data_IF_799976162727
#
_entry.id   IF_799976162727
#
_cell.length_a   1.000
_cell.length_b   1.000
_cell.length_c   1.000
_cell.angle_alpha   90.00
_cell.angle_beta   90.00
_cell.angle_gamma   90.00
#
_symmetry.space_group_name_H-M   'P 1'
#
loop_
_entity.id
_entity.type
_entity.pdbx_description
1 polymer ?
#
# COMPACT_ATOMS: atom_id res chain seq x y z
N UNK A 1 -2.88 -21.33 0.58
CA UNK A 1 -1.73 -19.99 1.35
C UNK A 1 -2.03 -18.97 0.65
N UNK A 2 -2.36 -18.07 1.95
CA UNK A 2 -2.82 -16.97 2.02
C UNK A 2 -2.04 -15.54 2.22
N UNK A 3 -2.14 -14.59 1.36
CA UNK A 3 -1.63 -13.45 1.57
C UNK A 3 -2.42 -11.98 2.21
N UNK A 4 -1.95 -10.87 3.24
CA UNK A 4 -3.11 -10.45 3.91
C UNK A 4 -2.43 -9.34 3.82
N UNK A 5 -3.01 -8.74 2.88
CA UNK A 5 -2.86 -7.55 2.55
C UNK A 5 -3.44 -6.11 3.56
N UNK A 6 -2.52 -5.24 3.54
CA UNK A 6 -3.02 -4.12 4.91
C UNK A 6 -2.11 -3.04 4.30
N UNK A 7 -3.22 -2.09 4.51
CA UNK A 7 -2.91 -0.69 4.17
C UNK A 7 -1.64 -0.34 5.43
N UNK A 8 -0.89 0.23 5.34
CA UNK A 8 -0.37 1.35 6.85
C UNK A 8 -1.25 1.96 7.34
N UNK A 9 -1.01 2.18 8.76
CA UNK A 9 -1.44 2.86 9.75
C UNK A 9 -1.89 4.50 9.42
N UNK A 10 -2.70 5.28 10.38
CA UNK A 10 -3.00 6.43 10.02
C UNK A 10 -1.83 7.63 9.83
N UNK A 11 -1.51 7.84 9.00
CA UNK A 11 -0.44 8.80 8.31
C UNK A 11 -1.29 10.32 8.62
N UNK A 12 -0.25 11.06 8.12
CA UNK A 12 -0.77 13.19 8.41
C UNK A 12 -1.28 13.31 6.63
N UNK A 13 -2.72 13.41 6.86
CA UNK A 13 -3.45 13.61 5.34
C UNK A 13 -3.79 15.30 5.08
N UNK A 14 -2.52 16.05 5.97
CA UNK A 14 -2.98 17.61 5.69
C UNK A 14 -1.74 17.33 5.10
N UNK A 15 -0.76 17.10 4.07
CA UNK A 15 -0.44 16.84 3.35
C UNK A 15 -1.03 15.82 2.12
N UNK A 16 -0.11 16.28 0.36
CA UNK A 16 -0.17 15.28 -0.20
C UNK A 16 0.85 13.76 0.07
N UNK A 17 0.27 13.03 -0.13
CA UNK A 17 0.92 11.08 0.37
C UNK A 17 1.75 11.37 -0.96
N UNK A 18 1.25 9.93 -1.95
CA UNK A 18 2.12 9.25 -2.92
C UNK A 18 3.60 8.92 -2.17
N UNK A 19 5.08 9.29 -3.23
CA UNK A 19 6.23 9.28 -1.91
C UNK A 19 6.78 10.59 -1.14
N UNK A 20 5.84 10.57 -0.31
CA UNK A 20 5.73 11.21 0.83
C UNK A 20 6.99 10.84 1.78
N UNK A 21 7.79 11.04 2.55
CA UNK A 21 8.17 10.76 4.01
C UNK A 21 7.67 10.99 4.57
N UNK A 22 6.34 11.46 5.02
CA UNK A 22 5.74 11.29 6.24
C UNK A 22 5.55 10.02 7.01
N UNK A 23 6.08 9.74 8.37
CA UNK A 23 5.64 8.53 8.59
C UNK A 23 3.95 8.32 9.85
N UNK A 24 3.91 7.30 10.78
CA UNK A 24 2.90 6.97 11.11
C UNK A 24 2.34 8.37 12.39
N UNK A 25 1.29 8.29 12.44
CA UNK A 25 0.67 9.54 13.30
C UNK A 25 0.90 8.41 14.61
N UNK A 26 0.65 9.07 16.27
CA UNK A 26 0.68 8.41 17.36
C UNK A 26 -0.59 7.53 17.62
N UNK A 27 -1.90 7.70 16.47
CA UNK A 27 -3.26 7.24 16.68
C UNK A 27 -2.90 5.67 15.33
N UNK A 28 -2.30 6.01 14.20
CA UNK A 28 -1.83 4.80 13.34
C UNK A 28 -0.93 3.96 13.99
N UNK A 29 0.12 4.10 14.75
CA UNK A 29 0.79 3.36 15.90
C UNK A 29 0.07 2.31 16.40
N UNK A 30 -0.97 3.30 17.23
CA UNK A 30 -2.12 2.04 18.25
C UNK A 30 -2.61 1.34 17.06
N UNK A 31 -2.89 1.72 15.64
CA UNK A 31 -3.34 0.92 15.10
C UNK A 31 -2.63 -0.47 14.74
N UNK A 32 -1.49 -0.35 14.58
CA UNK A 32 -0.91 -1.27 14.31
C UNK A 32 -0.71 -2.41 15.29
N UNK A 33 -0.56 -1.40 16.69
CA UNK A 33 -0.40 -2.43 17.68
C UNK A 33 -1.42 -3.70 18.14
N UNK A 34 -2.54 -2.41 18.06
CA UNK A 34 -3.94 -3.55 17.71
C UNK A 34 -4.21 -4.51 16.64
N UNK A 35 -3.94 -3.84 15.63
CA UNK A 35 -3.41 -4.94 14.63
C UNK A 35 -2.84 -6.62 14.98
N UNK A 36 -1.42 -6.02 15.90
CA UNK A 36 -0.69 -7.37 15.90
C UNK A 36 -1.15 -8.34 17.14
N UNK A 37 -2.13 -7.48 17.63
CA UNK A 37 -2.81 -8.18 18.71
C UNK A 37 -3.90 -9.48 18.06
N UNK A 38 -4.77 -8.40 17.34
CA UNK A 38 -6.05 -8.99 16.51
C UNK A 38 -4.95 -10.61 15.42
N UNK A 39 -3.90 -10.19 15.03
CA UNK A 39 -3.06 -11.74 14.42
C UNK A 39 -2.80 -12.58 15.42
N UNK A 40 -2.44 -12.46 16.64
CA UNK A 40 -1.95 -13.36 17.57
C UNK A 40 -3.04 -13.86 18.22
N UNK A 41 -4.59 -13.14 17.83
CA UNK A 41 -5.80 -13.66 18.67
C UNK A 41 -6.19 -14.84 17.75
N UNK A 42 -6.45 -14.51 17.17
CA UNK A 42 -6.84 -15.50 15.05
C UNK A 42 -5.80 -16.54 14.94
N UNK A 43 -4.65 -16.51 15.58
CA UNK A 43 -3.90 -17.23 14.96
C UNK A 43 -3.48 -17.33 13.57
N UNK A 44 -3.11 -16.38 12.97
CA UNK A 44 -2.74 -15.87 11.78
C UNK A 44 -0.98 -16.24 11.75
N UNK A 45 -0.75 -17.10 11.36
CA UNK A 45 0.82 -17.38 11.08
C UNK A 45 1.36 -17.46 10.28
N UNK A 46 2.11 -16.17 9.97
CA UNK A 46 3.04 -15.44 9.06
C UNK A 46 4.27 -15.71 8.47
N UNK A 47 4.89 -15.62 7.97
CA UNK A 47 6.51 -16.24 7.76
C UNK A 47 7.24 -15.05 7.66
N UNK A 48 6.80 -14.15 6.79
CA UNK A 48 7.51 -13.07 6.22
C UNK A 48 6.04 -11.94 5.99
N UNK A 49 6.85 -10.61 5.77
CA UNK A 49 6.18 -9.15 5.78
C UNK A 49 7.02 -8.88 4.86
N UNK A 50 6.07 -9.14 3.78
CA UNK A 50 6.45 -7.79 2.45
C UNK A 50 5.90 -6.29 2.60
N UNK A 51 7.05 -5.47 2.62
CA UNK A 51 6.50 -4.11 2.94
C UNK A 51 6.63 -3.45 1.98
N UNK A 52 6.29 -1.92 1.04
CA UNK A 52 6.35 -0.62 0.43
C UNK A 52 7.69 -0.37 1.60
N UNK A 53 8.66 0.16 1.03
CA UNK A 53 9.99 1.16 1.73
C UNK A 53 9.71 2.83 1.83
N UNK A 54 8.28 3.31 1.55
CA UNK A 54 8.15 4.34 1.96
C UNK A 54 7.34 4.43 3.18
N UNK A 55 8.00 5.37 4.26
CA UNK A 55 8.32 5.53 5.48
C UNK A 55 6.98 5.19 6.50
N UNK A 56 6.13 5.66 6.22
CA UNK A 56 4.78 5.05 7.21
C UNK A 56 4.17 3.44 6.80
N UNK A 57 4.36 2.78 5.86
CA UNK A 57 4.38 1.72 5.60
C UNK A 57 5.70 0.68 6.30
N UNK A 58 6.66 1.16 6.24
CA UNK A 58 8.20 0.36 6.91
C UNK A 58 8.11 0.57 8.01
N UNK A 59 7.23 1.59 8.76
CA UNK A 59 7.59 1.90 10.48
C UNK A 59 6.38 0.86 10.96
N UNK A 60 5.42 0.53 9.73
CA UNK A 60 4.27 -0.39 10.22
C UNK A 60 4.79 -1.41 10.30
N UNK A 61 5.29 -2.26 9.25
CA UNK A 61 5.97 -3.20 8.55
C UNK A 61 7.04 -3.44 10.18
N UNK A 62 8.42 -2.79 10.04
CA UNK A 62 8.88 -2.60 11.61
C UNK A 62 8.06 -3.01 12.83
N UNK A 63 7.36 -2.45 13.40
CA UNK A 63 6.33 -2.64 14.92
C UNK A 63 5.75 -4.33 14.54
N UNK A 64 5.54 -4.74 13.32
CA UNK A 64 5.01 -5.82 12.76
C UNK A 64 5.80 -6.83 13.37
N UNK A 65 6.89 -6.56 12.01
CA UNK A 65 8.08 -7.74 12.72
C UNK A 65 8.25 -7.89 13.98
N UNK A 66 8.88 -6.88 14.99
CA UNK A 66 9.17 -7.00 16.20
C UNK A 66 7.83 -8.00 16.68
N UNK A 67 6.66 -7.47 17.11
CA UNK A 67 5.64 -8.39 17.35
C UNK A 67 5.74 -9.28 16.86
N UNK A 68 5.35 -9.87 15.85
CA UNK A 68 5.14 -10.85 15.41
C UNK A 68 6.34 -12.02 15.29
N UNK A 69 7.69 -11.30 15.18
CA UNK A 69 9.19 -12.53 14.60
C UNK A 69 9.33 -12.78 13.64
N UNK A 70 8.49 -12.40 12.52
CA UNK A 70 9.30 -12.39 10.78
C UNK A 70 10.09 -11.43 10.49
N UNK A 71 10.68 -11.78 9.56
CA UNK A 71 11.23 -11.01 8.61
C UNK A 71 11.00 -10.40 7.62
N UNK A 72 11.05 -9.10 6.98
CA UNK A 72 10.81 -8.28 6.47
C UNK A 72 11.30 -8.13 5.03
N UNK A 73 10.70 -8.25 4.16
CA UNK A 73 11.33 -8.40 2.89
C UNK A 73 11.14 -6.66 2.20
N UNK A 74 11.41 -5.74 1.84
CA UNK A 74 11.13 -4.38 1.03
C UNK A 74 11.16 -4.69 0.00
N UNK A 75 9.33 -4.07 -0.87
CA UNK A 75 9.27 -4.13 -2.23
C UNK A 75 9.60 -2.79 -2.66
N UNK A 76 10.32 -2.48 -3.17
CA UNK A 76 10.09 -0.71 -3.99
C UNK A 76 8.92 -0.27 -4.62
N UNK A 77 8.58 -1.72 -5.78
CA UNK A 77 8.01 -1.90 -6.85
C UNK A 77 6.16 -1.52 -6.07
N UNK A 78 6.17 -2.03 -4.91
CA UNK A 78 5.03 -1.55 -3.97
C UNK A 78 4.53 -0.33 -3.80
N UNK A 79 5.28 0.63 -4.02
CA UNK A 79 5.43 1.86 -3.35
C UNK A 79 4.32 2.58 -4.05
N UNK A 80 3.29 3.83 -3.01
CA UNK A 80 2.14 4.20 -3.61
C UNK A 80 2.26 4.95 -4.97
N UNK A 81 1.29 5.62 -5.55
CA UNK A 81 1.64 6.73 -6.58
C UNK A 81 2.46 7.36 -6.60
N UNK A 82 3.85 7.54 -7.17
CA UNK A 82 4.21 8.66 -7.40
C UNK A 82 3.94 9.96 -8.04
N UNK A 83 3.45 10.92 -7.17
CA UNK A 83 2.66 12.10 -7.31
C UNK A 83 3.45 13.61 -7.37
N UNK A 84 5.09 12.53 -7.99
CA UNK A 84 6.68 13.54 -8.23
C UNK A 84 6.16 15.16 -7.55
N UNK A 85 6.19 16.36 -7.86
CA UNK A 85 6.78 17.33 -7.21
C UNK A 85 5.39 17.37 -6.13
N UNK A 86 4.44 17.04 -6.10
CA UNK A 86 3.05 17.14 -5.20
C UNK A 86 3.75 16.36 -3.60
N UNK A 87 4.77 15.40 -3.53
CA UNK A 87 4.86 14.08 -2.87
C UNK A 87 5.53 15.29 -1.61
N UNK A 88 4.45 15.25 -0.17
CA UNK A 88 4.62 15.65 1.16
C UNK A 88 4.43 17.12 0.95
N UNK A 89 3.78 17.87 -0.22
CA UNK A 89 3.43 19.14 -0.44
C UNK A 89 1.90 19.51 0.48
N UNK A 90 2.19 20.45 1.34
CA UNK A 90 0.57 20.81 2.47
C UNK A 90 -0.02 21.01 0.94
N UNK A 91 -1.55 20.20 1.30
CA UNK A 91 -2.74 20.67 0.63
C UNK A 91 -2.98 21.81 0.34
N UNK A 92 -3.24 22.45 1.22
CA UNK A 92 -3.22 24.12 0.77
C UNK A 92 -2.50 24.29 0.11
N UNK A 93 -1.03 24.14 0.12
CA UNK A 93 -0.19 24.80 -1.27
C UNK A 93 -0.07 24.41 -2.54
N UNK A 94 -0.30 23.07 -2.58
CA UNK A 94 -0.75 22.27 -3.58
C UNK A 94 -1.87 22.37 -4.15
N UNK A 95 -3.31 22.89 -3.34
CA UNK A 95 -4.33 23.60 -4.13
C UNK A 95 -4.05 24.55 -4.76
N UNK A 96 -3.30 25.55 -3.98
CA UNK A 96 -3.02 27.28 -4.53
C UNK A 96 -1.91 26.66 -5.53
N UNK A 97 -1.14 25.90 -5.62
CA UNK A 97 -0.30 26.13 -6.73
C UNK A 97 -0.57 25.70 -8.26
N UNK A 98 -1.11 24.37 -8.08
CA UNK A 98 -1.19 23.27 -9.09
C UNK A 98 -3.16 23.07 -8.57
N UNK A 99 -3.80 24.25 -9.20
CA UNK A 99 -4.88 24.04 -8.67
C UNK A 99 -5.80 23.05 -9.60
N UNK A 100 -6.62 21.92 -8.74
CA UNK A 100 -7.21 20.83 -9.73
C UNK A 100 -5.96 19.11 -10.33
N UNK A 101 -5.12 19.83 -9.63
CA UNK A 101 -4.30 18.52 -10.20
C UNK A 101 -4.25 17.78 -8.69
N UNK A 102 -5.41 16.30 -9.23
CA UNK A 102 -5.77 15.36 -8.07
C UNK A 102 -5.68 14.51 -8.98
N UNK A 103 -5.49 12.90 -7.87
CA UNK A 103 -5.36 11.73 -8.73
C UNK A 103 -6.97 11.46 -9.55
N UNK A 104 -7.64 11.46 -8.99
CA UNK A 104 -8.82 11.45 -9.88
C UNK A 104 -9.15 12.57 -11.16
N UNK A 105 -8.36 13.68 -11.11
CA UNK A 105 -8.79 14.20 -12.80
C UNK A 105 -7.23 14.00 -13.48
N UNK A 106 -6.89 13.32 -13.47
CA UNK A 106 -5.85 13.14 -14.52
C UNK A 106 -6.34 12.13 -15.41
N UNK A 107 -6.00 12.35 -16.81
CA UNK A 107 -6.29 11.43 -17.49
C UNK A 107 -5.78 10.08 -17.74
N UNK A 108 -6.13 8.57 -18.11
CA UNK A 108 -5.62 7.27 -17.89
C UNK A 108 -3.89 7.71 -18.24
N UNK A 109 -3.41 7.77 -18.98
CA UNK A 109 -1.81 8.48 -19.64
C UNK A 109 -1.05 10.05 -18.89
N UNK A 110 -2.05 10.55 -18.37
CA UNK A 110 -1.31 11.60 -17.55
C UNK A 110 -0.64 11.23 -16.74
N UNK A 111 0.41 12.12 -16.65
CA UNK A 111 1.47 12.13 -15.74
C UNK A 111 1.29 13.22 -14.77
N UNK A 112 1.54 12.98 -13.63
CA UNK A 112 2.35 14.14 -12.35
C UNK A 112 2.93 14.60 -12.95
N UNK A 113 3.71 15.92 -12.99
CA UNK A 113 5.22 16.81 -13.15
C UNK A 113 6.06 15.54 -12.08
N UNK A 114 7.44 15.01 -13.09
CA UNK A 114 8.11 14.31 -12.07
C UNK A 114 7.40 13.31 -11.48
N UNK A 115 6.71 12.51 -12.15
CA UNK A 115 6.08 11.18 -11.45
C UNK A 115 4.91 10.25 -12.53
N UNK A 116 4.21 9.47 -11.58
CA UNK A 116 3.76 8.33 -12.66
C UNK A 116 2.63 8.53 -12.81
N UNK A 117 1.68 8.53 -14.23
CA UNK A 117 -0.17 8.52 -14.27
C UNK A 117 0.12 7.60 -14.31
N UNK A 118 -1.78 7.26 -14.04
CA UNK A 118 -2.78 5.83 -13.17
C UNK A 118 -2.14 5.00 -14.43
N UNK A 119 -1.80 4.86 -15.69
CA UNK A 119 -1.73 3.18 -16.36
C UNK A 119 -0.40 3.05 -15.68
N UNK A 120 0.80 3.76 -15.62
CA UNK A 120 2.20 3.63 -15.28
C UNK A 120 1.97 2.74 -13.48
N UNK A 121 1.59 3.48 -12.93
CA UNK A 121 1.17 3.16 -11.23
C UNK A 121 0.49 1.87 -11.13
N UNK A 122 -0.67 1.41 -12.30
CA UNK A 122 -1.41 0.10 -12.38
C UNK A 122 -0.43 -0.77 -12.67
N UNK A 123 0.09 -0.74 -14.44
CA UNK A 123 0.96 -1.66 -14.70
C UNK A 123 2.32 -2.09 -13.73
N UNK A 124 2.75 -0.78 -13.14
CA UNK A 124 3.70 -1.00 -12.16
C UNK A 124 3.33 -2.02 -10.71
N UNK A 125 2.40 -2.04 -10.37
CA UNK A 125 1.66 -2.78 -9.38
C UNK A 125 1.18 -4.20 -9.99
N UNK A 126 0.61 -4.14 -10.76
CA UNK A 126 0.20 -5.72 -11.49
C UNK A 126 1.23 -6.43 -12.28
N UNK A 127 2.26 -5.95 -12.63
CA UNK A 127 3.54 -6.76 -12.66
C UNK A 127 4.27 -6.98 -11.16
N UNK A 128 4.80 -6.04 -10.23
CA UNK A 128 5.21 -6.12 -8.73
C UNK A 128 4.36 -7.60 -8.31
N UNK A 129 2.74 -7.31 -8.18
CA UNK A 129 2.26 -8.54 -7.32
C UNK A 129 2.26 -9.81 -8.33
N UNK A 130 2.17 -9.69 -9.62
CA UNK A 130 2.11 -11.30 -10.02
C UNK A 130 3.26 -11.58 -9.47
N UNK A 131 4.68 -11.26 -9.66
CA UNK A 131 5.63 -11.19 -9.66
C UNK A 131 5.66 -12.12 -7.98
N UNK A 132 5.53 -11.32 -7.20
CA UNK A 132 5.50 -11.54 -5.72
C UNK A 132 4.93 -12.95 -5.58
N UNK A 133 3.29 -12.79 -5.96
CA UNK A 133 2.78 -14.04 -6.17
C UNK A 133 3.29 -15.42 -6.52
N UNK A 134 3.59 -15.03 -7.74
CA UNK A 134 4.43 -16.63 -8.80
C UNK A 134 5.72 -16.86 -7.33
N UNK A 135 6.52 -15.52 -6.98
CA UNK A 135 7.73 -15.61 -6.74
C UNK A 135 7.20 -16.99 -4.87
N UNK A 136 6.00 -16.64 -4.32
CA UNK A 136 5.28 -17.21 -3.18
C UNK A 136 5.26 -18.98 -3.21
N UNK A 137 4.20 -18.70 -4.39
CA UNK A 137 4.20 -20.19 -5.23
C UNK A 137 4.66 -21.23 -5.15
N UNK A 138 6.18 -20.81 -5.62
CA UNK A 138 7.29 -21.78 -5.55
C UNK A 138 8.21 -21.92 -4.81
N UNK A 139 7.57 -20.78 -3.84
CA UNK A 139 8.55 -21.04 -2.34
C UNK A 139 8.16 -21.66 -1.07
N UNK A 140 7.09 -21.75 -0.88
CA UNK A 140 6.24 -22.13 0.48
C UNK A 140 4.81 -21.97 0.11
N UNK A 141 4.37 -23.05 1.52
CA UNK A 141 2.72 -22.79 1.73
C UNK A 141 2.08 -22.09 2.49
N UNK A 142 3.12 -21.28 3.33
CA UNK A 142 2.89 -20.60 4.22
C UNK A 142 2.19 -18.95 4.41
N UNK A 143 2.16 -18.47 4.60
CA UNK A 143 0.83 -16.86 4.44
C UNK A 143 2.23 -15.84 5.04
N UNK A 144 1.46 -14.51 4.39
CA UNK A 144 2.37 -13.62 4.40
C UNK A 144 1.67 -12.44 4.77
N UNK A 145 2.24 -11.55 5.25
CA UNK A 145 1.78 -9.74 4.84
C UNK A 145 1.91 -9.31 4.36
N UNK A 146 1.43 -8.10 3.39
CA UNK A 146 1.83 -7.43 2.54
C UNK A 146 1.47 -5.75 3.15
N UNK A 147 2.16 -5.03 3.28
CA UNK A 147 2.05 -3.55 4.53
C UNK A 147 2.38 -2.87 3.33
N UNK A 148 1.42 -2.13 2.79
CA UNK A 148 1.60 -0.98 1.51
C UNK A 148 0.47 -0.18 1.49
N UNK A 149 0.13 0.56 0.97
CA UNK A 149 -1.18 1.69 0.61
C UNK A 149 -2.25 1.60 -0.01
N UNK A 150 -3.18 2.18 -0.07
CA UNK A 150 -4.97 2.14 -0.24
C UNK A 150 -4.60 1.98 -2.15
N UNK A 151 -4.01 2.94 -2.78
CA UNK A 151 -4.01 2.68 -4.55
C UNK A 151 -3.40 1.94 -4.31
N UNK A 152 -2.29 0.76 -3.78
CA UNK A 152 -1.76 -0.48 -4.26
C UNK A 152 -2.79 -1.67 -4.14
N UNK A 153 -3.80 -1.16 -2.75
CA UNK A 153 -4.76 -2.25 -2.63
C UNK A 153 -6.10 -2.58 -3.63
N UNK A 154 -6.01 -1.03 -4.09
CA UNK A 154 -7.21 -1.22 -5.37
C UNK A 154 -6.69 -1.57 -6.41
N UNK A 155 -5.32 -1.22 -6.77
CA UNK A 155 -4.76 -1.99 -7.86
C UNK A 155 -4.83 -3.68 -8.30
N UNK A 156 -4.18 -4.21 -6.92
CA UNK A 156 -3.92 -5.34 -6.61
C UNK A 156 -5.93 -6.14 -6.20
N UNK A 157 -6.56 -5.44 -5.39
CA UNK A 157 -7.78 -6.51 -5.81
C UNK A 157 -8.65 -6.05 -7.11
N UNK A 158 -8.35 -5.00 -8.19
CA UNK A 158 -8.79 -5.59 -9.08
C UNK A 158 -7.80 -5.99 -10.14
N UNK A 159 -6.83 -6.68 -10.17
CA UNK A 159 -5.98 -8.01 -10.96
C UNK A 159 -7.06 -9.48 -10.59
N UNK A 160 -7.44 -9.16 -8.92
CA UNK A 160 -7.55 -10.82 -8.64
C UNK A 160 -8.99 -11.13 -8.83
N UNK A 161 -9.78 -9.85 -8.84
CA UNK A 161 -11.04 -10.01 -9.05
C UNK A 161 -11.62 -9.05 -10.69
N UNK A 162 -10.72 -9.47 -11.63
CA UNK A 162 -10.45 -9.28 -12.68
C UNK A 162 -11.55 -7.51 -12.96
N UNK A 163 -11.53 -7.26 -12.66
CA UNK A 163 -11.85 -5.68 -12.47
C UNK A 163 -11.47 -4.99 -13.20
N UNK A 164 -11.78 -3.68 -14.45
CA UNK A 164 -11.14 -2.80 -14.66
C UNK A 164 -10.53 -1.51 -13.57
N UNK A 165 -9.10 -1.61 -13.89
CA UNK A 165 -8.87 -0.38 -12.58
C UNK A 165 -9.02 1.45 -13.60
N UNK A 166 -9.20 1.95 -12.51
CA UNK A 166 -9.65 3.57 -12.96
C UNK A 166 -8.86 4.27 -11.28
N UNK A 167 -8.51 5.41 -12.09
CA UNK A 167 -8.08 6.40 -10.76
C UNK A 167 -9.06 7.51 -10.46
N UNK A 168 -10.18 7.29 -11.33
CA UNK A 168 -11.51 8.08 -11.30
C UNK A 168 -12.62 7.22 -10.18
N UNK A 169 -12.40 5.81 -9.93
CA UNK A 169 -13.37 5.22 -9.24
C UNK A 169 -13.19 4.26 -8.60
N UNK A 170 -13.32 4.47 -7.40
CA UNK A 170 -12.84 3.46 -6.37
C UNK A 170 -13.65 2.14 -6.21
N UNK A 171 -12.95 0.94 -6.52
CA UNK A 171 -14.38 -0.63 -6.71
C UNK A 171 -14.23 -1.15 -5.10
N UNK A 172 -12.51 -0.62 -4.27
CA UNK A 172 -12.91 -1.59 -3.05
C UNK A 172 -11.96 -0.43 -1.74
N UNK A 173 -12.52 -0.93 -0.71
CA UNK A 173 -11.91 -0.40 0.46
C UNK A 173 -10.68 -0.97 1.28
N UNK A 174 -9.78 0.17 1.42
CA UNK A 174 -8.71 -0.30 2.28
C UNK A 174 -8.10 0.51 3.30
N UNK A 175 -8.96 -0.01 4.43
CA UNK A 175 -9.15 0.85 5.64
C UNK A 175 -7.47 0.67 6.31
N UNK A 176 -7.39 1.78 7.02
CA UNK A 176 -5.73 1.48 7.90
C UNK A 176 -6.01 0.40 8.63
N UNK A 177 -4.81 -0.79 8.36
CA UNK A 177 -4.34 -1.15 9.35
C UNK A 177 -5.53 -2.49 9.91
N UNK A 178 -6.10 -2.75 8.72
CA UNK A 178 -7.14 -3.94 8.19
C UNK A 178 -6.80 -5.14 7.48
N UNK A 179 -6.85 -6.14 7.69
CA UNK A 179 -6.51 -7.58 7.04
C UNK A 179 -7.51 -7.64 6.07
N UNK A 180 -6.90 -7.90 4.74
CA UNK A 180 -7.71 -8.16 3.50
C UNK A 180 -7.08 -9.51 2.99
N UNK A 181 -7.32 -10.88 3.39
CA UNK A 181 -7.29 -12.10 2.59
C UNK A 181 -7.29 -12.25 1.22
N UNK A 182 -6.43 -12.37 0.55
CA UNK A 182 -6.51 -13.39 -0.56
C UNK A 182 -5.69 -14.34 -1.12
N UNK A 183 -6.37 -15.85 -0.99
CA UNK A 183 -5.99 -17.07 -1.11
C UNK A 183 -5.29 -17.26 -3.10
N UNK A 184 -4.11 -17.55 -2.34
CA UNK A 184 -3.71 -18.08 -3.62
C UNK A 184 -3.26 -19.28 -3.96
N UNK A 185 -3.54 -19.48 -5.14
CA UNK A 185 -3.24 -21.42 -5.54
C UNK A 185 -2.61 -21.31 -6.94
#
# INVERSE_FOLDING_TARGET
MTIYLVRHGKDDDTFRGGWSNHGLLPIGIKQVYALAKEIAITNIHVDCIYSSDIQRAAEMAEILSNCLGCPIEYVPKLREVDNGILAGMENNLADERYPGLYWSTLDYDECYTNGESPEMFYNRIKAAWLGLKNRRLKQTTKDALLVTHGGVIEAILCVENNVLFSNKTRHFSAPNAKLIPIEIS
#
